data_IF_701470415238
#
_entry.id   IF_701470415238
#
_cell.length_a   1.000
_cell.length_b   1.000
_cell.length_c   1.000
_cell.angle_alpha   90.00
_cell.angle_beta   90.00
_cell.angle_gamma   90.00
#
_symmetry.space_group_name_H-M   'P 1'
#
loop_
_entity.id
_entity.type
_entity.pdbx_description
1 polymer ?
#
# COMPACT_ATOMS: atom_id res chain seq x y z
N UNK A 1 -25.69 6.74 -17.43
CA UNK A 1 -24.71 5.66 -16.71
C UNK A 1 -25.19 4.81 -17.83
N UNK A 2 -23.89 3.81 -18.17
CA UNK A 2 -24.18 2.68 -18.89
C UNK A 2 -24.33 1.59 -18.12
N UNK A 3 -25.49 0.90 -17.55
CA UNK A 3 -25.89 -0.11 -16.76
C UNK A 3 -25.41 -1.27 -17.68
N UNK A 4 -23.84 -1.74 -16.55
CA UNK A 4 -23.78 -3.37 -17.33
C UNK A 4 -24.33 -3.95 -16.34
N UNK A 5 -24.93 -5.54 -16.96
CA UNK A 5 -25.54 -5.87 -16.83
C UNK A 5 -24.55 -7.25 -17.06
N UNK A 6 -23.59 -8.06 -15.54
CA UNK A 6 -22.88 -9.21 -15.91
C UNK A 6 -24.14 -10.15 -15.59
N UNK A 7 -24.11 -11.04 -16.63
CA UNK A 7 -24.37 -12.56 -15.65
C UNK A 7 -23.41 -13.43 -15.70
N UNK A 8 -23.70 -13.56 -14.24
CA UNK A 8 -22.59 -14.16 -12.80
C UNK A 8 -23.31 -15.48 -12.93
N UNK A 9 -24.59 -16.12 -13.24
CA UNK A 9 -25.02 -17.28 -13.08
C UNK A 9 -24.19 -18.32 -13.26
N UNK A 10 -24.01 -18.36 -14.64
CA UNK A 10 -23.45 -20.07 -15.27
C UNK A 10 -21.80 -19.87 -14.31
N UNK A 11 -21.04 -18.89 -13.69
CA UNK A 11 -20.29 -18.93 -12.77
C UNK A 11 -20.58 -20.37 -11.60
N UNK A 12 -19.26 -21.23 -11.35
CA UNK A 12 -19.52 -22.09 -9.99
C UNK A 12 -19.66 -20.97 -9.20
N UNK A 13 -20.12 -21.65 -7.81
CA UNK A 13 -20.52 -20.98 -6.89
C UNK A 13 -19.43 -19.99 -6.22
N UNK A 14 -18.06 -20.95 -6.17
CA UNK A 14 -17.19 -19.67 -5.81
C UNK A 14 -16.66 -18.66 -6.85
N UNK A 15 -16.70 -19.00 -7.94
CA UNK A 15 -16.54 -18.06 -8.64
C UNK A 15 -17.88 -16.73 -8.97
N UNK A 16 -18.79 -16.84 -8.67
CA UNK A 16 -19.60 -16.29 -8.68
C UNK A 16 -19.39 -15.30 -7.10
N UNK A 17 -19.13 -15.61 -6.25
CA UNK A 17 -18.81 -15.39 -4.86
C UNK A 17 -17.39 -14.48 -4.89
N UNK A 18 -16.37 -14.89 -5.85
CA UNK A 18 -14.99 -13.78 -6.23
C UNK A 18 -15.39 -12.68 -6.57
N UNK A 19 -16.33 -13.34 -8.06
CA UNK A 19 -16.70 -11.94 -8.64
C UNK A 19 -17.49 -10.58 -7.94
N UNK A 20 -18.39 -11.45 -7.14
CA UNK A 20 -19.33 -10.23 -6.19
C UNK A 20 -18.77 -9.94 -5.30
N UNK A 21 -17.87 -10.16 -4.47
CA UNK A 21 -16.64 -9.46 -3.67
C UNK A 21 -16.00 -8.78 -4.58
N UNK A 22 -15.20 -9.03 -5.73
CA UNK A 22 -14.57 -7.62 -6.87
C UNK A 22 -15.53 -6.66 -7.21
N UNK A 23 -16.76 -7.10 -7.43
CA UNK A 23 -17.70 -5.85 -7.85
C UNK A 23 -17.86 -4.82 -6.55
N UNK A 24 -18.18 -5.55 -5.44
CA UNK A 24 -18.27 -4.40 -4.19
C UNK A 24 -16.89 -4.41 -3.91
N UNK A 25 -16.52 -4.30 -3.67
CA UNK A 25 -15.04 -3.54 -3.59
C UNK A 25 -14.61 -3.21 -4.39
N UNK A 26 -14.56 -2.99 -5.46
CA UNK A 26 -14.58 -2.05 -6.77
C UNK A 26 -15.68 -0.68 -7.16
N UNK A 27 -16.75 -0.75 -6.24
CA UNK A 27 -17.30 -0.19 -6.01
C UNK A 27 -16.76 1.43 -5.30
N UNK A 28 -16.86 2.48 -6.57
CA UNK A 28 -16.52 3.99 -5.79
C UNK A 28 -15.23 3.90 -5.45
N UNK A 29 -14.33 4.20 -6.92
CA UNK A 29 -13.12 4.66 -6.70
C UNK A 29 -13.05 5.37 -8.09
N UNK A 30 -13.92 6.50 -7.79
CA UNK A 30 -13.70 7.63 -8.93
C UNK A 30 -12.53 8.24 -8.63
N UNK A 31 -11.59 8.77 -9.78
CA UNK A 31 -11.29 9.74 -9.70
C UNK A 31 -9.42 9.50 -9.30
N UNK A 32 -8.43 10.75 -9.69
CA UNK A 32 -7.33 11.09 -9.21
C UNK A 32 -7.03 11.25 -8.21
N UNK A 33 -7.97 10.96 -7.08
CA UNK A 33 -7.86 11.03 -5.17
C UNK A 33 -6.80 10.49 -4.54
N UNK A 34 -6.19 9.21 -5.97
CA UNK A 34 -5.04 9.25 -5.15
C UNK A 34 -3.58 9.63 -4.75
N UNK A 35 -3.63 10.53 -5.50
CA UNK A 35 -2.44 11.42 -5.44
C UNK A 35 -2.48 12.75 -4.65
N UNK A 36 -3.97 12.68 -4.08
CA UNK A 36 -3.81 13.72 -2.78
C UNK A 36 -3.33 13.32 -1.95
N UNK A 37 -2.78 14.65 -1.30
CA UNK A 37 -1.94 14.75 -0.17
C UNK A 37 -3.08 13.94 1.19
N UNK A 38 -2.66 12.82 2.02
CA UNK A 38 -2.96 12.53 3.08
C UNK A 38 -3.66 13.33 4.04
N UNK A 39 -5.08 12.87 4.53
CA UNK A 39 -6.03 13.77 5.48
C UNK A 39 -5.16 14.29 6.16
N UNK A 40 -4.45 13.35 7.33
CA UNK A 40 -3.45 13.14 8.34
C UNK A 40 -2.61 13.66 8.30
N UNK A 41 -2.33 14.84 9.14
CA UNK A 41 -0.89 15.52 9.07
C UNK A 41 0.14 14.87 9.39
N UNK A 42 -0.10 13.70 10.29
CA UNK A 42 1.10 13.18 11.18
C UNK A 42 2.01 12.17 10.27
N UNK A 43 1.39 11.43 8.75
CA UNK A 43 1.79 10.99 8.12
C UNK A 43 1.67 11.60 6.84
N UNK A 44 0.81 12.49 6.14
CA UNK A 44 1.36 12.93 5.24
C UNK A 44 2.33 13.06 4.43
N UNK A 45 3.21 13.65 5.52
CA UNK A 45 5.02 13.92 4.58
C UNK A 45 5.34 12.49 4.79
N UNK A 46 5.54 11.88 5.59
CA UNK A 46 6.01 10.06 5.30
C UNK A 46 5.38 9.70 3.85
N UNK A 47 4.22 9.67 3.81
CA UNK A 47 3.40 9.41 2.41
C UNK A 47 4.11 9.90 1.18
N UNK A 48 4.22 11.18 1.29
CA UNK A 48 4.82 11.54 -0.20
C UNK A 48 6.43 11.48 -0.47
N UNK A 49 7.36 11.09 1.19
CA UNK A 49 8.17 10.49 0.59
C UNK A 49 8.61 9.37 0.32
N UNK A 50 8.07 8.13 0.80
CA UNK A 50 7.84 6.88 0.30
C UNK A 50 7.31 6.77 -1.20
N UNK A 51 6.57 7.59 -1.45
CA UNK A 51 5.98 7.61 -2.86
C UNK A 51 7.00 8.41 -4.01
N UNK A 52 7.54 9.23 -3.41
CA UNK A 52 8.83 10.23 -4.49
C UNK A 52 9.58 9.60 -4.55
N UNK A 53 10.60 8.33 -3.50
CA UNK A 53 11.59 7.65 -3.43
C UNK A 53 11.20 6.67 -4.73
N UNK A 54 10.07 5.97 -4.38
CA UNK A 54 9.80 4.58 -5.27
C UNK A 54 9.41 4.99 -6.77
N UNK A 55 8.58 6.11 -6.65
CA UNK A 55 9.06 6.97 -8.29
C UNK A 55 10.30 7.18 -9.09
N UNK A 56 10.43 7.61 -8.40
CA UNK A 56 12.26 7.46 -8.72
C UNK A 56 12.93 6.65 -9.31
N UNK A 57 12.93 5.34 -8.00
CA UNK A 57 13.35 3.93 -8.57
C UNK A 57 12.51 3.42 -9.67
N UNK A 58 11.17 3.58 -9.79
CA UNK A 58 10.36 2.56 -10.83
C UNK A 58 10.36 3.41 -12.09
N UNK A 59 11.03 4.87 -12.12
CA UNK A 59 11.22 5.97 -13.12
C UNK A 59 12.47 5.24 -13.82
N UNK A 60 13.36 4.95 -13.00
CA UNK A 60 15.04 4.30 -13.21
C UNK A 60 15.32 3.40 -13.89
N UNK A 61 14.08 2.23 -13.40
CA UNK A 61 14.19 0.73 -14.07
C UNK A 61 13.54 1.46 -15.64
N UNK A 62 12.49 2.29 -15.85
CA UNK A 62 12.09 2.76 -17.10
C UNK A 62 12.96 3.05 -18.35
N UNK A 63 13.88 4.37 -17.66
CA UNK A 63 14.58 4.64 -18.87
C UNK A 63 15.76 3.53 -19.01
N UNK A 64 16.29 2.87 -17.92
CA UNK A 64 16.99 1.65 -18.25
C UNK A 64 17.14 0.53 -19.06
N UNK A 65 15.80 -0.15 -19.14
CA UNK A 65 15.08 -0.45 -19.89
C UNK A 65 14.72 0.06 -21.53
N UNK A 66 14.68 0.94 -21.66
CA UNK A 66 14.81 1.76 -22.56
C UNK A 66 16.13 1.88 -22.93
N UNK A 67 17.09 2.01 -22.52
CA UNK A 67 18.50 3.04 -22.75
C UNK A 67 19.56 1.19 -22.97
N UNK A 68 19.32 0.07 -22.57
CA UNK A 68 19.51 -1.40 -22.32
C UNK A 68 19.11 -1.75 -23.83
N UNK A 69 17.81 -1.71 -24.23
CA UNK A 69 17.17 -2.13 -25.44
C UNK A 69 17.44 -1.09 -26.99
N UNK A 70 17.88 0.09 -26.50
CA UNK A 70 18.26 0.81 -27.81
C UNK A 70 20.16 1.07 -27.84
N UNK A 71 20.58 -0.11 -27.04
CA UNK A 71 21.69 -0.40 -27.23
C UNK A 71 22.41 0.49 -26.86
N UNK A 72 22.35 1.69 -25.95
CA UNK A 72 23.09 3.32 -25.20
C UNK A 72 24.23 2.26 -24.25
N UNK A 73 24.38 1.19 -23.83
CA UNK A 73 25.12 0.93 -23.17
C UNK A 73 25.91 -0.41 -24.04
N UNK A 74 25.92 -0.64 -25.20
CA UNK A 74 26.79 -1.67 -25.57
C UNK A 74 27.97 -0.73 -26.18
N UNK A 75 29.71 -1.76 -25.61
CA UNK A 75 30.61 -1.39 -25.56
C UNK A 75 31.17 -2.56 -26.12
N UNK A 76 32.33 -2.27 -27.78
CA UNK A 76 32.75 -3.46 -28.47
C UNK A 76 33.55 -3.98 -27.61
N UNK A 77 33.61 -5.38 -28.01
CA UNK A 77 34.64 -6.35 -26.85
C UNK A 77 35.45 -6.28 -28.25
N UNK A 78 36.65 -7.10 -28.06
CA UNK A 78 37.08 -7.88 -29.30
C UNK A 78 37.59 -9.40 -28.70
N UNK A 79 37.14 -10.09 -26.94
CA UNK A 79 37.13 -11.08 -26.73
C UNK A 79 35.81 -11.75 -26.58
N UNK A 80 35.24 -12.97 -26.41
CA UNK A 80 33.91 -13.24 -26.52
C UNK A 80 33.85 -13.37 -24.92
N UNK A 81 33.02 -12.59 -23.90
CA UNK A 81 32.75 -12.80 -22.88
C UNK A 81 31.39 -13.84 -22.51
N UNK A 82 31.69 -14.98 -21.89
CA UNK A 82 30.64 -16.03 -21.47
C UNK A 82 29.49 -15.60 -20.72
N UNK A 83 28.15 -16.01 -21.40
CA UNK A 83 27.19 -15.94 -20.85
C UNK A 83 27.01 -16.01 -19.13
N UNK A 84 26.96 -15.00 -18.11
CA UNK A 84 26.52 -15.74 -16.70
C UNK A 84 25.03 -16.75 -16.89
N UNK A 85 25.63 -17.69 -15.47
CA UNK A 85 24.34 -18.46 -15.14
C UNK A 85 22.86 -17.47 -15.15
N UNK A 86 21.50 -17.76 -15.79
CA UNK A 86 20.42 -17.04 -15.31
C UNK A 86 20.13 -17.33 -13.75
N UNK A 87 20.04 -16.38 -12.98
CA UNK A 87 20.23 -16.85 -11.50
C UNK A 87 18.93 -15.82 -10.91
N UNK A 88 18.07 -16.47 -10.08
CA UNK A 88 17.17 -15.31 -9.69
C UNK A 88 17.57 -13.87 -8.52
N UNK A 89 18.65 -14.11 -7.85
CA UNK A 89 19.37 -13.01 -7.53
C UNK A 89 20.72 -13.35 -7.49
N UNK A 90 21.34 -11.99 -8.05
CA UNK A 90 23.27 -11.89 -8.07
C UNK A 90 23.47 -11.31 -7.25
N UNK A 91 25.02 -11.72 -6.67
CA UNK A 91 25.80 -10.48 -6.03
C UNK A 91 26.26 -9.85 -6.42
N UNK A 92 27.21 -8.53 -5.94
CA UNK A 92 27.78 -7.89 -7.09
C UNK A 92 28.46 -8.48 -7.85
N UNK A 93 29.87 -9.14 -7.51
CA UNK A 93 30.01 -9.89 -8.74
C UNK A 93 29.86 -10.22 -9.71
N UNK A 94 28.84 -11.17 -9.67
CA UNK A 94 27.63 -11.72 -10.61
C UNK A 94 26.79 -10.29 -11.31
N UNK A 95 26.36 -9.63 -10.90
CA UNK A 95 25.75 -8.21 -11.36
C UNK A 95 26.67 -7.79 -11.79
N UNK A 96 28.26 -6.94 -12.11
CA UNK A 96 29.15 -7.27 -12.65
C UNK A 96 29.49 -7.70 -14.00
N UNK A 97 29.60 -9.14 -13.76
CA UNK A 97 29.89 -9.96 -15.07
C UNK A 97 28.27 -10.06 -16.06
N UNK A 98 27.08 -9.91 -15.30
CA UNK A 98 26.08 -9.67 -15.74
C UNK A 98 25.70 -8.39 -16.95
N UNK A 99 26.95 -7.98 -16.00
CA UNK A 99 26.44 -6.07 -16.89
C UNK A 99 27.76 -6.41 -18.05
N UNK A 100 28.82 -6.94 -17.99
CA UNK A 100 30.17 -7.35 -19.15
C UNK A 100 29.41 -7.94 -20.07
N UNK A 101 28.46 -8.81 -19.78
CA UNK A 101 28.44 -9.80 -20.83
C UNK A 101 27.05 -9.05 -21.61
N UNK A 102 26.13 -8.31 -21.45
CA UNK A 102 25.62 -7.75 -21.81
C UNK A 102 26.15 -6.05 -22.58
N UNK A 103 26.90 -6.06 -22.10
CA UNK A 103 27.77 -4.69 -23.02
C UNK A 103 28.30 -5.43 -24.04
N UNK A 104 28.66 -6.48 -23.77
CA UNK A 104 29.49 -6.96 -25.02
C UNK A 104 28.87 -6.82 -26.41
N UNK A 105 27.36 -7.19 -26.46
CA UNK A 105 26.89 -7.81 -27.47
C UNK A 105 25.57 -6.56 -27.98
N UNK A 106 25.63 -6.30 -28.99
CA UNK A 106 24.49 -4.92 -29.47
C UNK A 106 23.03 -5.83 -29.15
N UNK A 107 22.02 -5.05 -28.96
CA UNK A 107 20.71 -5.70 -28.69
C UNK A 107 19.96 -6.74 -29.98
N UNK A 108 20.47 -6.39 -31.12
CA UNK A 108 20.22 -7.07 -32.33
C UNK A 108 21.02 -8.51 -32.17
N UNK A 109 21.81 -8.76 -31.56
CA UNK A 109 22.31 -9.94 -31.50
C UNK A 109 22.07 -10.85 -29.77
N UNK A 110 20.99 -9.81 -29.20
CA UNK A 110 20.69 -10.69 -27.88
C UNK A 110 19.56 -11.98 -28.19
N UNK A 111 19.41 -13.00 -27.86
CA UNK A 111 18.59 -13.86 -28.11
C UNK A 111 17.23 -13.13 -26.20
N UNK A 112 16.20 -13.96 -26.72
CA UNK A 112 15.50 -13.57 -25.84
C UNK A 112 15.66 -13.87 -24.01
N UNK A 113 16.42 -14.61 -23.56
CA UNK A 113 17.24 -15.00 -22.80
C UNK A 113 18.46 -13.81 -22.20
N UNK A 114 18.94 -13.05 -23.19
CA UNK A 114 19.29 -11.85 -23.27
C UNK A 114 19.01 -10.77 -22.61
N UNK A 115 17.81 -10.72 -23.46
CA UNK A 115 16.88 -9.63 -22.82
C UNK A 115 15.93 -9.46 -21.51
N UNK A 116 15.73 -10.95 -20.89
CA UNK A 116 15.03 -11.92 -19.82
C UNK A 116 16.63 -11.04 -18.84
N UNK A 117 17.58 -11.77 -19.29
CA UNK A 117 18.67 -10.84 -18.06
C UNK A 117 18.75 -9.74 -17.80
N UNK A 118 18.77 -9.14 -18.98
CA UNK A 118 18.82 -7.48 -18.84
C UNK A 118 18.11 -6.81 -18.16
N UNK A 119 16.36 -7.06 -18.01
CA UNK A 119 15.40 -7.17 -17.30
C UNK A 119 15.77 -7.07 -15.98
N UNK A 120 16.24 -8.83 -15.77
CA UNK A 120 16.74 -8.91 -14.22
C UNK A 120 17.76 -7.93 -13.42
N UNK A 121 18.83 -7.77 -14.39
CA UNK A 121 20.10 -7.02 -14.15
C UNK A 121 19.05 -5.49 -13.71
N UNK A 122 18.37 -4.71 -14.32
CA UNK A 122 17.95 -3.71 -14.44
C UNK A 122 16.88 -3.55 -13.20
N UNK A 123 16.23 -4.74 -13.02
CA UNK A 123 15.86 -5.00 -11.67
C UNK A 123 15.70 -4.97 -10.44
N UNK A 124 17.23 -5.84 -10.48
CA UNK A 124 17.88 -6.24 -9.14
C UNK A 124 19.06 -4.94 -8.71
N UNK A 125 18.77 -3.62 -9.58
CA UNK A 125 20.18 -2.75 -9.77
C UNK A 125 19.22 -1.62 -9.02
N UNK A 126 18.09 -1.68 -9.60
CA UNK A 126 17.16 -0.45 -9.24
C UNK A 126 16.70 -0.37 -8.00
N UNK A 127 15.49 -1.55 -7.92
CA UNK A 127 14.46 -2.51 -6.99
C UNK A 127 15.24 -3.38 -6.31
N UNK A 128 16.69 -3.35 -5.71
CA UNK A 128 17.27 -4.25 -4.83
C UNK A 128 16.33 -4.24 -3.70
N UNK A 129 16.10 -5.57 -3.22
CA UNK A 129 15.25 -6.48 -2.00
C UNK A 129 15.25 -5.84 -0.74
N UNK A 130 16.58 -5.88 -0.24
CA UNK A 130 16.99 -5.53 1.04
C UNK A 130 17.12 -3.76 1.03
N UNK A 131 16.79 -3.17 0.23
CA UNK A 131 17.16 -1.53 0.45
C UNK A 131 15.14 -1.15 0.87
N UNK A 132 14.75 -2.26 -0.22
CA UNK A 132 13.06 -1.80 -0.30
C UNK A 132 12.66 -2.61 1.12
N UNK A 133 12.94 -3.39 1.61
CA UNK A 133 12.71 -3.62 2.85
C UNK A 133 13.23 -2.92 4.53
N UNK A 134 14.39 -2.45 4.36
CA UNK A 134 14.38 -1.23 5.08
C UNK A 134 13.44 0.00 4.65
N UNK A 135 13.31 0.28 3.66
CA UNK A 135 12.20 1.74 3.59
C UNK A 135 10.91 0.92 3.44
N UNK A 136 10.62 -0.24 3.22
CA UNK A 136 9.31 -0.54 4.36
C UNK A 136 9.10 -0.59 5.62
N UNK A 137 10.07 -1.15 6.29
CA UNK A 137 10.16 -0.77 7.60
C UNK A 137 10.53 0.53 8.52
N UNK A 138 11.07 1.15 7.81
CA UNK A 138 11.17 3.21 7.21
C UNK A 138 9.93 3.60 7.90
N UNK A 139 8.96 2.85 6.65
CA UNK A 139 7.62 3.68 6.63
C UNK A 139 7.04 3.46 7.61
N UNK A 140 6.71 1.78 7.97
CA UNK A 140 5.73 1.21 8.54
C UNK A 140 6.25 1.53 10.02
N UNK A 141 7.52 1.31 10.31
CA UNK A 141 7.50 2.36 11.74
C UNK A 141 7.37 3.76 12.50
N UNK A 142 7.50 4.54 11.25
CA UNK A 142 7.39 5.99 11.58
C UNK A 142 6.01 6.53 11.51
N UNK A 143 4.83 5.52 10.50
CA UNK A 143 3.65 5.09 10.58
C UNK A 143 2.97 5.18 12.04
N UNK A 144 3.30 4.07 12.74
CA UNK A 144 2.79 3.45 13.35
C UNK A 144 3.34 4.38 14.60
N UNK A 145 4.25 4.58 15.02
CA UNK A 145 4.85 5.78 15.74
C UNK A 145 4.19 6.87 16.32
N UNK A 146 4.04 7.42 15.16
CA UNK A 146 2.99 8.60 14.85
C UNK A 146 1.67 8.39 14.92
N UNK A 147 1.05 7.45 15.19
CA UNK A 147 -0.39 7.07 15.99
C UNK A 147 0.27 6.86 17.44
N UNK A 148 1.50 6.48 18.25
CA UNK A 148 1.55 6.89 19.55
C UNK A 148 1.80 8.05 19.67
N UNK A 149 2.11 9.07 18.96
CA UNK A 149 2.47 10.47 19.37
C UNK A 149 0.98 10.85 19.23
N UNK A 150 0.19 11.02 18.12
CA UNK A 150 -1.49 11.46 17.72
C UNK A 150 -1.86 10.98 19.63
N UNK A 151 -1.37 9.52 20.26
CA UNK A 151 -1.80 9.42 21.67
C UNK A 151 -1.67 9.91 22.48
N UNK A 152 -0.79 10.80 22.82
CA UNK A 152 -0.15 11.97 23.47
C UNK A 152 -0.03 13.46 23.23
N UNK A 153 -0.51 13.59 22.10
CA UNK A 153 -0.42 15.44 21.90
C UNK A 153 -2.06 15.34 21.95
N UNK A 154 -2.63 16.31 22.24
CA UNK A 154 -3.57 17.12 22.55
C UNK A 154 -4.61 17.59 20.89
N UNK A 155 -5.31 16.91 21.28
CA UNK A 155 -6.68 16.91 20.09
C UNK A 155 -6.15 18.18 19.05
N UNK A 156 -6.49 19.02 19.77
CA UNK A 156 -5.90 20.38 19.00
C UNK A 156 -4.36 20.44 18.99
N UNK A 157 -3.61 20.36 19.47
CA UNK A 157 -2.32 20.27 18.94
C UNK A 157 -2.18 19.57 17.56
N UNK A 158 -2.58 18.45 17.47
CA UNK A 158 -2.78 17.61 16.09
C UNK A 158 -3.30 18.05 14.88
N UNK A 159 -4.15 18.62 15.46
CA UNK A 159 -5.22 19.74 14.17
C UNK A 159 -4.77 20.63 13.67
N UNK A 160 -4.08 21.66 14.83
CA UNK A 160 -3.22 22.45 14.19
C UNK A 160 -1.98 22.58 13.84
N UNK A 161 -1.42 21.32 13.72
CA UNK A 161 0.11 21.03 13.34
C UNK A 161 0.33 21.08 11.79
N UNK A 162 1.35 22.34 11.93
CA UNK A 162 1.98 22.54 10.64
C UNK A 162 3.06 21.77 10.37
N UNK A 163 3.13 21.79 9.04
CA UNK A 163 4.09 20.33 8.22
C UNK A 163 5.52 20.77 8.41
N UNK A 164 5.80 22.28 9.23
CA UNK A 164 7.25 21.76 10.18
C UNK A 164 7.33 21.23 11.80
N UNK A 165 6.34 20.98 12.35
CA UNK A 165 6.15 20.46 13.36
C UNK A 165 6.14 19.11 13.12
N UNK A 166 5.38 18.43 12.06
CA UNK A 166 4.80 16.94 11.59
C UNK A 166 6.81 16.61 11.35
N UNK A 167 7.29 17.46 10.63
CA UNK A 167 8.51 16.54 10.03
C UNK A 167 9.70 17.34 11.58
N UNK A 168 9.55 17.99 12.05
CA UNK A 168 10.74 17.81 13.44
C UNK A 168 10.10 16.39 14.29
N UNK A 169 8.89 15.99 14.66
CA UNK A 169 8.68 14.88 15.16
C UNK A 169 9.27 13.87 13.90
N UNK A 170 8.73 13.78 12.82
CA UNK A 170 9.29 12.76 11.81
C UNK A 170 10.53 12.36 11.54
N UNK A 171 11.29 13.18 11.81
CA UNK A 171 13.15 13.42 12.20
C UNK A 171 13.40 13.10 13.30
N UNK A 172 12.84 13.34 14.11
CA UNK A 172 13.15 12.26 15.86
C UNK A 172 12.73 10.92 15.93
N UNK A 173 11.72 10.70 14.91
CA UNK A 173 11.23 9.20 15.45
C UNK A 173 12.24 7.93 14.94
N UNK A 174 12.35 7.24 15.35
CA UNK A 174 13.22 5.58 15.01
C UNK A 174 12.95 5.19 13.69
N UNK A 175 13.63 4.82 13.07
CA UNK A 175 13.59 4.17 11.75
C UNK A 175 13.46 2.36 11.61
N UNK A 176 13.29 2.02 12.73
CA UNK A 176 13.27 0.21 12.51
C UNK A 176 12.61 0.07 13.82
N UNK A 177 12.06 -1.21 14.16
CA UNK A 177 11.30 -1.62 14.91
C UNK A 177 12.09 -1.52 16.27
N UNK A 178 13.29 -2.33 16.17
CA UNK A 178 14.20 -2.39 16.89
C UNK A 178 14.92 -1.13 18.01
N UNK A 179 14.95 0.07 17.25
CA UNK A 179 15.28 1.30 17.66
C UNK A 179 13.97 2.08 18.48
N UNK A 180 13.24 1.83 17.71
CA UNK A 180 11.51 2.25 18.79
C UNK A 180 11.54 1.76 20.10
N UNK A 181 11.64 -0.07 19.90
CA UNK A 181 11.54 -0.89 21.10
C UNK A 181 12.62 -0.17 22.26
N UNK A 182 13.76 0.08 21.91
CA UNK A 182 15.19 0.40 22.82
C UNK A 182 14.80 1.66 23.43
N UNK A 183 13.92 2.51 22.33
CA UNK A 183 14.37 4.02 22.61
C UNK A 183 12.98 4.55 23.73
N UNK A 184 12.12 3.58 23.35
CA UNK A 184 10.49 3.88 24.28
C UNK A 184 9.84 2.98 25.32
N UNK A 185 10.63 1.94 25.49
CA UNK A 185 10.17 0.52 26.38
C UNK A 185 8.40 0.44 26.07
N UNK A 186 8.25 0.34 24.90
CA UNK A 186 7.24 -0.27 24.00
C UNK A 186 6.37 -1.25 25.14
N UNK A 187 4.90 -1.49 24.89
CA UNK A 187 4.39 -2.42 26.01
C UNK A 187 4.30 -3.33 24.85
N UNK A 188 4.08 -4.75 24.65
CA UNK A 188 3.78 -6.29 24.30
C UNK A 188 3.07 -5.74 22.83
N UNK A 189 2.23 -5.61 23.35
CA UNK A 189 1.32 -5.00 22.27
C UNK A 189 1.82 -3.88 21.43
N UNK A 190 2.36 -3.01 21.82
CA UNK A 190 2.51 -1.63 20.49
C UNK A 190 4.08 -2.34 19.90
N UNK A 191 5.04 -3.22 20.08
CA UNK A 191 5.69 -4.10 19.51
C UNK A 191 4.69 -5.26 18.40
N UNK A 192 4.24 -5.96 19.50
CA UNK A 192 3.44 -6.33 17.84
C UNK A 192 2.99 -6.29 17.43
N UNK A 193 1.74 -4.63 17.16
CA UNK A 193 1.80 -3.89 16.19
C UNK A 193 2.26 -3.17 15.19
N UNK A 194 3.84 -2.74 15.71
CA UNK A 194 4.92 -1.92 14.71
C UNK A 194 5.61 -3.57 14.27
N UNK A 195 5.64 -4.46 14.89
CA UNK A 195 6.42 -5.85 13.85
C UNK A 195 5.19 -6.45 12.61
N UNK A 196 3.93 -6.20 12.50
CA UNK A 196 2.83 -6.57 11.75
C UNK A 196 2.93 -5.89 10.98
N UNK A 197 3.29 -4.32 10.80
CA UNK A 197 3.24 -3.46 10.15
C UNK A 197 4.25 -3.50 9.23
N UNK A 198 5.38 -3.61 9.98
CA UNK A 198 6.48 -3.81 9.29
C UNK A 198 6.56 -5.14 8.50
N UNK A 199 6.37 -6.33 8.49
CA UNK A 199 6.32 -7.86 8.01
C UNK A 199 5.03 -7.34 6.60
N UNK A 200 4.08 -6.80 7.04
CA UNK A 200 3.04 -6.34 5.85
C UNK A 200 3.55 -5.54 4.67
N UNK A 201 3.98 -4.65 5.45
CA UNK A 201 4.83 -3.29 4.13
C UNK A 201 5.85 -4.25 3.24
N UNK A 202 6.55 -4.78 4.31
CA UNK A 202 7.89 -5.37 3.45
C UNK A 202 7.12 -6.38 2.47
N UNK A 203 5.78 -7.53 2.93
CA UNK A 203 5.41 -8.09 1.55
C UNK A 203 4.59 -7.47 0.50
N UNK A 204 4.15 -6.45 0.60
CA UNK A 204 3.72 -5.61 -0.16
C UNK A 204 4.21 -4.85 -1.30
N UNK A 205 5.90 -4.17 -0.45
CA UNK A 205 6.73 -3.92 -1.30
C UNK A 205 8.05 -5.09 -2.19
N UNK A 206 8.10 -6.10 -1.73
CA UNK A 206 8.07 -7.15 -2.55
C UNK A 206 7.91 -8.00 -3.56
N UNK A 207 6.27 -8.01 -3.71
CA UNK A 207 5.38 -8.41 -4.22
C UNK A 207 5.46 -7.37 -5.45
N UNK A 208 5.45 -6.08 -5.30
CA UNK A 208 5.52 -5.29 -6.35
C UNK A 208 6.67 -5.31 -7.35
N UNK A 209 8.09 -5.29 -6.43
CA UNK A 209 8.77 -5.86 -7.14
C UNK A 209 9.07 -6.70 -8.46
N UNK A 210 8.60 -7.87 -7.39
CA UNK A 210 8.40 -9.15 -7.91
C UNK A 210 7.29 -8.97 -9.22
N UNK A 211 6.28 -8.14 -9.37
CA UNK A 211 5.71 -7.99 -10.62
C UNK A 211 6.19 -6.90 -11.02
N UNK A 212 6.78 -5.82 -10.96
CA UNK A 212 7.59 -4.99 -11.97
C UNK A 212 8.68 -6.26 -12.34
N UNK A 213 9.72 -7.13 -12.04
CA UNK A 213 10.10 -7.73 -12.93
C UNK A 213 9.30 -8.63 -14.29
N UNK A 214 8.20 -9.08 -13.67
CA UNK A 214 7.27 -10.12 -14.53
C UNK A 214 6.69 -9.62 -15.58
N UNK A 215 5.86 -7.97 -15.26
CA UNK A 215 5.56 -7.50 -16.30
C UNK A 215 6.53 -6.90 -17.29
N UNK A 216 7.67 -6.36 -16.60
CA UNK A 216 8.73 -5.91 -17.54
C UNK A 216 9.25 -6.97 -18.82
N UNK A 217 9.38 -8.46 -18.22
CA UNK A 217 10.02 -9.48 -18.95
C UNK A 217 8.46 -9.74 -19.98
N UNK A 218 7.41 -9.90 -20.12
CA UNK A 218 6.63 -10.00 -20.24
C UNK A 218 5.88 -9.09 -21.90
N UNK A 219 5.91 -7.74 -20.89
CA UNK A 219 6.35 -6.49 -22.19
C UNK A 219 7.14 -6.55 -23.07
N UNK A 220 8.50 -7.06 -22.98
CA UNK A 220 9.29 -7.10 -24.04
C UNK A 220 9.17 -8.26 -25.00
N UNK A 221 8.66 -9.65 -24.09
CA UNK A 221 8.55 -10.72 -25.26
C UNK A 221 7.75 -10.52 -26.23
N UNK A 222 6.57 -9.82 -25.25
CA UNK A 222 5.42 -9.27 -26.53
C UNK A 222 5.65 -8.22 -27.56
N UNK A 223 6.86 -7.88 -27.47
CA UNK A 223 7.02 -6.79 -28.33
C UNK A 223 7.97 -7.27 -29.07
N UNK A 224 9.01 -8.33 -28.81
CA UNK A 224 9.68 -8.76 -29.67
C UNK A 224 8.75 -9.87 -30.79
N UNK A 225 7.95 -10.11 -30.08
CA UNK A 225 7.02 -11.36 -30.80
C UNK A 225 6.11 -10.23 -31.97
N UNK A 226 5.90 -9.13 -31.47
CA UNK A 226 5.13 -8.20 -32.27
C UNK A 226 6.29 -7.64 -33.69
N UNK A 227 7.17 -7.22 -33.30
CA UNK A 227 8.46 -6.52 -34.17
C UNK A 227 8.04 -7.99 -35.36
N UNK A 228 8.10 -8.92 -34.53
CA UNK A 228 8.61 -10.57 -35.89
C UNK A 228 7.41 -10.78 -36.37
N UNK A 229 6.41 -10.37 -36.01
CA UNK A 229 4.31 -10.30 -36.60
C UNK A 229 4.41 -9.06 -37.62
N UNK A 230 4.87 -7.71 -37.22
CA UNK A 230 4.80 -6.74 -37.93
C UNK A 230 5.51 -6.78 -39.15
N UNK A 231 6.62 -7.56 -39.60
CA UNK A 231 7.06 -8.03 -40.88
C UNK A 231 5.69 -8.14 -41.93
N UNK A 232 4.77 -8.92 -41.03
CA UNK A 232 3.66 -9.05 -41.73
C UNK A 232 2.46 -8.24 -42.08
N UNK A 233 2.83 -7.06 -41.75
CA UNK A 233 1.63 -5.67 -42.51
C UNK A 233 1.37 -5.15 -41.24
N UNK A 234 0.72 -5.48 -40.09
CA UNK A 234 0.21 -4.84 -38.81
C UNK A 234 1.04 -3.63 -38.01
N UNK A 235 0.77 -2.57 -37.79
CA UNK A 235 1.63 -1.56 -36.85
C UNK A 235 2.04 -2.00 -35.55
N UNK A 236 2.65 -2.70 -35.24
CA UNK A 236 2.94 -2.55 -33.48
C UNK A 236 3.05 -1.27 -32.63
N UNK A 237 3.01 -0.93 -31.59
CA UNK A 237 3.11 -0.12 -30.56
C UNK A 237 4.69 0.06 -30.12
N UNK A 238 4.79 1.41 -30.25
CA UNK A 238 6.18 1.25 -29.89
C UNK A 238 6.52 0.55 -28.29
N UNK A 239 7.56 0.41 -27.81
CA UNK A 239 8.67 -0.37 -26.72
C UNK A 239 7.93 0.83 -25.69
N UNK A 240 8.47 1.90 -25.93
CA UNK A 240 8.54 3.04 -25.16
C UNK A 240 6.89 3.88 -24.20
N UNK A 241 5.68 3.02 -24.91
CA UNK A 241 4.31 3.70 -24.91
C UNK A 241 4.10 2.20 -24.27
N UNK A 242 4.27 1.34 -24.50
CA UNK A 242 3.65 -0.02 -23.87
C UNK A 242 4.24 0.34 -22.13
N UNK A 243 5.57 0.22 -22.54
CA UNK A 243 6.34 0.69 -20.92
C UNK A 243 5.88 1.61 -20.15
N UNK A 244 5.03 2.95 -20.57
CA UNK A 244 4.64 3.81 -20.26
C UNK A 244 3.35 3.37 -19.42
N UNK A 245 2.34 2.21 -20.11
CA UNK A 245 1.43 2.16 -19.12
C UNK A 245 1.49 0.82 -18.71
N UNK A 246 2.91 0.17 -18.53
CA UNK A 246 3.08 -0.12 -17.52
C UNK A 246 2.83 0.34 -16.40
N UNK A 247 4.20 1.43 -16.24
CA UNK A 247 4.76 1.73 -15.40
C UNK A 247 3.55 2.95 -14.66
N UNK A 248 2.80 3.59 -15.13
CA UNK A 248 1.33 4.30 -15.06
C UNK A 248 0.73 3.25 -13.96
N UNK A 249 0.61 2.17 -13.81
CA UNK A 249 -0.08 1.27 -13.13
C UNK A 249 0.74 1.10 -11.98
N UNK A 250 1.95 0.58 -12.16
CA UNK A 250 3.18 0.82 -10.91
C UNK A 250 3.52 1.49 -10.08
N UNK A 251 3.18 2.92 -10.53
CA UNK A 251 3.19 3.80 -10.07
C UNK A 251 1.83 4.32 -9.07
N UNK A 252 1.04 3.79 -9.60
CA UNK A 252 -0.13 3.79 -8.93
C UNK A 252 -0.21 3.06 -7.44
N UNK A 253 0.26 1.57 -8.09
CA UNK A 253 0.49 0.66 -7.23
C UNK A 253 1.43 1.01 -6.18
N UNK A 254 2.45 1.61 -6.16
CA UNK A 254 3.45 1.87 -5.57
C UNK A 254 2.99 2.91 -3.98
N UNK A 255 1.96 3.66 -4.90
CA UNK A 255 1.77 5.19 -4.12
C UNK A 255 0.21 4.46 -2.95
N UNK A 256 -0.29 3.47 -3.99
CA UNK A 256 -1.51 2.84 -2.82
C UNK A 256 -0.65 1.67 -1.84
N UNK A 257 0.21 1.28 -1.98
CA UNK A 257 1.19 0.90 -0.84
C UNK A 257 1.52 1.55 0.37
N UNK A 258 2.05 3.33 0.15
CA UNK A 258 2.49 4.39 0.66
C UNK A 258 1.31 4.83 1.34
N UNK A 259 -0.22 5.10 0.86
CA UNK A 259 -1.22 5.53 1.80
C UNK A 259 -2.10 4.79 2.85
N UNK A 260 -1.72 2.92 1.92
CA UNK A 260 -2.91 1.87 3.16
C UNK A 260 -1.99 1.87 4.07
N UNK A 261 -0.42 1.38 3.98
CA UNK A 261 0.45 1.03 4.96
C UNK A 261 1.14 2.11 6.33
N UNK A 262 0.60 3.09 5.28
CA UNK A 262 1.06 4.25 6.12
C UNK A 262 -0.18 4.45 7.25
N UNK A 263 -1.20 4.68 7.00
CA UNK A 263 -2.46 4.96 7.24
C UNK A 263 -3.20 3.63 8.22
N UNK A 264 -3.09 2.69 7.96
CA UNK A 264 -3.28 1.37 8.72
C UNK A 264 -1.97 1.07 9.99
N UNK A 265 -0.72 1.34 9.69
CA UNK A 265 0.34 1.45 10.87
C UNK A 265 0.14 2.34 11.71
N UNK A 266 -0.33 3.41 11.26
CA UNK A 266 -0.76 5.32 12.16
C UNK A 266 -2.06 4.63 13.02
N UNK A 267 -2.94 4.11 12.30
CA UNK A 267 -4.36 3.82 12.88
C UNK A 267 -4.16 2.96 13.73
N UNK A 268 -3.63 1.63 13.81
CA UNK A 268 -3.49 0.33 14.98
C UNK A 268 -2.59 1.05 15.83
N UNK A 269 -1.22 1.77 15.53
CA UNK A 269 -0.55 2.08 16.52
C UNK A 269 -1.11 3.29 17.81
N UNK A 270 -1.97 3.93 16.97
CA UNK A 270 -2.97 4.64 18.09
C UNK A 270 -3.76 3.78 18.68
N UNK A 271 -4.98 3.38 18.21
CA UNK A 271 -5.92 2.24 19.17
C UNK A 271 -4.60 1.24 19.98
N UNK A 272 -3.29 0.84 20.00
CA UNK A 272 -2.61 -0.21 20.62
C UNK A 272 -1.72 1.28 21.61
N UNK A 273 -1.81 2.19 21.92
CA UNK A 273 -1.48 3.29 22.69
C UNK A 273 -2.67 3.93 23.90
N UNK A 274 -3.87 3.55 23.43
CA UNK A 274 -5.06 4.45 24.23
C UNK A 274 -5.06 3.31 25.62
N UNK A 275 -5.81 3.66 26.57
CA UNK A 275 -6.03 2.47 27.56
C UNK A 275 -7.44 2.09 26.84
N UNK A 276 -7.87 1.19 27.69
CA UNK A 276 -9.31 0.50 27.44
C UNK A 276 -9.93 1.39 27.99
N UNK A 277 -11.53 1.60 27.32
CA UNK A 277 -12.40 2.40 28.41
C UNK A 277 -12.47 3.78 27.18
N UNK A 278 -11.11 3.93 26.73
CA UNK A 278 -11.29 5.34 26.64
C UNK A 278 -12.11 5.06 24.75
N UNK A 279 -12.71 6.49 24.67
CA UNK A 279 -13.44 6.63 23.24
C UNK A 279 -12.85 7.76 22.32
N UNK A 280 -13.24 6.58 21.07
CA UNK A 280 -13.09 7.68 19.94
C UNK A 280 -13.67 7.32 18.75
N UNK A 281 -13.49 8.11 18.19
CA UNK A 281 -14.54 8.77 17.14
C UNK A 281 -13.48 8.39 15.77
N UNK A 282 -14.98 7.79 14.53
CA UNK A 282 -14.24 7.53 13.27
C UNK A 282 -14.45 8.65 12.26
N UNK A 283 -13.43 8.94 11.41
CA UNK A 283 -13.41 10.28 10.57
C UNK A 283 -12.76 9.58 9.25
N UNK A 284 -13.59 9.66 8.22
CA UNK A 284 -13.54 9.25 6.87
C UNK A 284 -13.89 10.26 5.66
N UNK A 285 -13.73 11.00 6.21
CA UNK A 285 -13.28 13.12 5.77
C UNK A 285 -12.64 12.95 4.31
N UNK A 286 -12.52 11.79 3.55
CA UNK A 286 -11.87 12.07 2.01
C UNK A 286 -13.10 12.02 1.27
N UNK A 287 -12.65 12.70 -0.19
CA UNK A 287 -13.29 12.99 -1.91
C UNK A 287 -13.73 11.67 -2.21
N UNK A 288 -13.20 10.95 -1.88
CA UNK A 288 -13.22 9.12 -2.81
C UNK A 288 -13.32 8.51 -1.64
N UNK A 289 -14.05 8.36 -0.32
CA UNK A 289 -14.93 7.49 0.45
C UNK A 289 -16.09 6.52 -0.29
N UNK A 290 -15.52 5.33 0.63
CA UNK A 290 -16.35 4.31 -0.45
C UNK A 290 -17.84 4.65 0.14
N UNK A 291 -19.22 3.94 -0.12
CA UNK A 291 -19.85 3.51 0.44
C UNK A 291 -19.77 2.63 2.27
N UNK A 292 -18.58 2.13 2.37
CA UNK A 292 -18.84 1.70 3.64
C UNK A 292 -18.13 2.44 4.40
N UNK A 293 -16.58 3.56 3.94
CA UNK A 293 -16.23 3.98 4.87
C UNK A 293 -17.26 5.01 5.24
N UNK A 294 -18.45 6.24 4.36
CA UNK A 294 -18.93 6.53 4.63
C UNK A 294 -20.17 6.21 5.50
N UNK A 295 -20.48 5.02 5.66
CA UNK A 295 -21.37 4.63 6.68
C UNK A 295 -20.68 4.28 8.03
N UNK A 296 -19.38 4.43 8.48
CA UNK A 296 -18.68 4.29 9.96
C UNK A 296 -18.14 5.68 10.06
N UNK A 297 -18.09 6.81 9.49
CA UNK A 297 -17.65 7.98 9.57
C UNK A 297 -18.53 8.61 10.83
N UNK A 298 -18.08 9.11 12.03
CA UNK A 298 -18.22 9.52 12.81
C UNK A 298 -18.69 8.53 13.89
N UNK A 299 -18.82 7.64 13.97
CA UNK A 299 -19.08 6.04 14.41
C UNK A 299 -17.94 6.35 16.14
N UNK A 300 -18.25 6.26 17.15
CA UNK A 300 -17.94 6.37 18.79
C UNK A 300 -17.71 4.85 18.95
N UNK A 301 -16.50 4.30 19.06
CA UNK A 301 -15.96 3.21 19.37
C UNK A 301 -15.49 3.53 21.00
N UNK A 302 -16.00 2.19 21.60
CA UNK A 302 -14.94 1.89 23.28
C UNK A 302 -13.30 1.52 22.82
N UNK A 303 -12.15 1.60 22.84
CA UNK A 303 -11.44 0.71 23.12
C UNK A 303 -11.45 -0.31 24.39
N UNK A 304 -10.93 -1.50 23.89
CA UNK A 304 -10.96 -2.31 24.53
C UNK A 304 -10.11 -3.48 24.73
N UNK A 305 -9.58 -4.05 25.72
CA UNK A 305 -8.45 -5.57 25.39
C UNK A 305 -8.34 -6.14 24.39
N UNK A 306 -7.70 -6.53 23.52
CA UNK A 306 -7.36 -7.47 22.41
C UNK A 306 -7.67 -9.14 22.63
N UNK A 307 -7.89 -9.31 24.21
CA UNK A 307 -8.47 -10.59 24.92
C UNK A 307 -9.29 -10.27 25.51
N UNK A 308 -10.29 -9.49 25.37
CA UNK A 308 -11.58 -9.41 26.24
C UNK A 308 -12.07 -10.49 25.38
N UNK A 309 -12.86 -10.58 26.45
CA UNK A 309 -14.01 -11.87 26.08
C UNK A 309 -15.40 -10.90 25.47
N UNK A 310 -16.55 -11.93 24.72
CA UNK A 310 -17.66 -11.04 24.45
C UNK A 310 -17.64 -9.88 23.79
N UNK A 311 -16.75 -9.42 22.97
CA UNK A 311 -16.44 -8.28 22.19
C UNK A 311 -17.53 -7.56 21.19
N UNK A 312 -17.81 -6.65 20.77
CA UNK A 312 -18.56 -5.66 20.37
C UNK A 312 -18.05 -5.19 18.97
N UNK A 313 -18.46 -6.10 17.52
CA UNK A 313 -17.70 -5.59 16.96
C UNK A 313 -18.40 -4.27 16.27
N UNK A 314 -19.57 -3.99 16.47
CA UNK A 314 -20.18 -2.62 15.99
C UNK A 314 -19.90 -1.27 16.97
N UNK A 315 -19.19 -1.68 18.08
CA UNK A 315 -19.15 -0.46 19.23
C UNK A 315 -17.89 -0.74 19.78
N UNK A 316 -17.03 -1.73 20.00
CA UNK A 316 -15.76 -1.84 20.16
C UNK A 316 -14.28 -2.04 19.13
N UNK A 317 -13.62 -1.51 19.36
CA UNK A 317 -12.42 -1.66 18.76
C UNK A 317 -11.25 -1.87 19.63
N UNK A 318 -10.08 -2.56 18.84
CA UNK A 318 -9.30 -3.24 19.62
C UNK A 318 -8.08 -3.44 18.78
N UNK A 319 -6.56 -3.23 18.74
CA UNK A 319 -5.53 -3.80 18.08
C UNK A 319 -5.71 -4.53 17.56
N UNK A 320 -5.40 -4.82 16.12
CA UNK A 320 -4.95 -6.11 15.38
C UNK A 320 -6.99 -6.46 14.64
N UNK A 321 -8.10 -5.74 15.21
CA UNK A 321 -8.84 -5.91 14.32
C UNK A 321 -8.80 -5.14 12.95
N UNK A 322 -9.60 -6.07 12.16
CA UNK A 322 -9.99 -5.80 10.60
C UNK A 322 -10.23 -6.38 9.91
N UNK A 323 -10.23 -6.37 8.66
CA UNK A 323 -11.31 -6.91 7.47
C UNK A 323 -10.85 -8.02 6.58
N UNK A 324 -9.59 -8.68 7.03
CA UNK A 324 -9.00 -9.59 6.44
C UNK A 324 -10.13 -10.85 6.83
N UNK A 325 -10.45 -11.89 4.88
CA UNK A 325 -11.47 -12.62 5.33
C UNK A 325 -12.89 -12.21 5.93
N UNK A 326 -13.14 -11.33 5.70
CA UNK A 326 -14.31 -10.46 5.82
C UNK A 326 -14.75 -9.93 4.13
N UNK A 327 -16.58 -9.82 4.17
CA UNK A 327 -16.81 -9.67 2.46
C UNK A 327 -17.56 -7.94 2.75
N UNK A 328 -17.61 -7.56 1.54
CA UNK A 328 -17.93 -6.16 1.07
C UNK A 328 -19.35 -6.75 0.84
N UNK A 329 -19.50 -8.10 0.02
CA UNK A 329 -20.53 -8.39 -0.65
C UNK A 329 -21.63 -8.62 0.39
N UNK A 330 -23.14 -8.13 0.19
CA UNK A 330 -24.10 -8.58 1.81
C UNK A 330 -24.47 -10.03 1.24
N UNK A 331 -24.53 -10.64 0.02
CA UNK A 331 -24.52 -11.82 -0.43
C UNK A 331 -23.84 -12.93 -1.19
N UNK A 332 -24.14 -13.93 -0.90
CA UNK A 332 -23.24 -15.19 -1.07
C UNK A 332 -24.33 -16.15 -1.85
N UNK A 333 -23.80 -16.79 -3.12
CA UNK A 333 -24.14 -17.96 -3.90
C UNK A 333 -23.79 -19.27 -2.42
N UNK A 334 -25.16 -20.12 -2.23
CA UNK A 334 -24.99 -21.62 -2.12
C UNK A 334 -25.93 -22.00 -2.90
N UNK A 335 -25.46 -23.11 -3.35
CA UNK A 335 -26.01 -23.76 -4.69
C UNK A 335 -26.24 -22.97 -5.31
N UNK A 336 -27.87 -23.22 -6.03
CA UNK A 336 -28.70 -22.04 -7.02
C UNK A 336 -29.07 -20.58 -6.61
N UNK A 337 -28.78 -20.61 -5.18
CA UNK A 337 -29.16 -18.74 -4.55
C UNK A 337 -28.62 -18.12 -4.22
N UNK A 338 -28.26 -16.74 -3.99
CA UNK A 338 -28.26 -15.85 -3.58
C UNK A 338 -28.80 -15.57 -2.31
N UNK A 339 -27.83 -16.22 -0.83
CA UNK A 339 -28.65 -16.01 0.22
C UNK A 339 -27.94 -14.61 1.06
N UNK A 340 -28.32 -13.89 1.85
CA UNK A 340 -27.58 -12.92 2.81
C UNK A 340 -26.18 -13.45 3.50
N UNK A 341 -25.43 -12.77 3.37
CA UNK A 341 -24.21 -13.23 4.07
C UNK A 341 -24.32 -12.76 6.05
N UNK A 342 -23.89 -13.90 6.88
CA UNK A 342 -23.84 -13.14 8.42
C UNK A 342 -23.61 -12.13 8.93
N UNK A 343 -23.87 -11.41 9.58
CA UNK A 343 -22.87 -10.50 10.05
C UNK A 343 -21.29 -10.32 10.39
N UNK A 344 -21.33 -11.81 10.59
CA UNK A 344 -19.66 -12.24 11.16
C UNK A 344 -19.14 -12.01 10.21
N UNK A 345 -19.63 -12.57 8.79
CA UNK A 345 -18.92 -12.74 7.58
C UNK A 345 -18.64 -11.18 7.16
N UNK A 346 -19.28 -10.21 7.66
CA UNK A 346 -19.41 -8.88 6.84
C UNK A 346 -18.30 -8.08 7.57
N UNK A 347 -17.76 -7.34 6.77
CA UNK A 347 -16.70 -6.00 7.04
C UNK A 347 -17.60 -5.28 8.39
N UNK A 348 -16.65 -5.27 9.07
CA UNK A 348 -16.95 -4.52 10.95
C UNK A 348 -16.10 -3.38 10.87
N UNK A 349 -16.16 -3.04 11.74
CA UNK A 349 -15.42 -1.19 12.40
C UNK A 349 -13.85 -1.50 12.34
N UNK A 350 -13.10 -1.05 11.19
CA UNK A 350 -11.76 -1.87 11.75
C UNK A 350 -10.86 -1.00 12.67
N UNK A 351 -9.75 -1.38 13.35
CA UNK A 351 -9.32 -0.51 14.39
C UNK A 351 -8.04 0.62 12.71
N UNK A 352 -7.77 -0.58 12.17
CA UNK A 352 -7.14 -0.20 10.89
C UNK A 352 -7.77 1.00 9.73
N UNK A 353 -7.20 -0.07 8.46
CA UNK A 353 -8.17 0.90 7.51
C UNK A 353 -9.07 -0.04 6.84
N UNK A 354 -10.28 0.36 6.05
CA UNK A 354 -11.31 -0.76 5.84
C UNK A 354 -10.94 -1.44 4.92
N UNK A 355 -9.93 -1.44 3.86
CA UNK A 355 -9.38 -1.89 2.70
C UNK A 355 -8.11 -0.64 1.67
N UNK A 356 -7.66 -1.40 0.74
CA UNK A 356 -6.80 -0.87 0.26
C UNK A 356 -7.28 0.45 -0.36
N UNK A 357 -6.37 1.74 0.11
CA UNK A 357 -6.36 3.04 -0.80
C UNK A 357 -7.41 3.97 0.31
N UNK A 358 -7.99 3.84 1.38
CA UNK A 358 -8.93 3.91 2.52
C UNK A 358 -8.02 4.92 3.34
N UNK A 359 -8.32 5.98 3.95
CA UNK A 359 -7.48 7.29 4.52
C UNK A 359 -8.28 7.61 5.97
N UNK A 360 -9.15 6.48 6.31
CA UNK A 360 -10.00 7.30 7.35
C UNK A 360 -9.23 7.14 8.65
N UNK A 361 -9.16 7.69 9.55
CA UNK A 361 -8.31 7.43 11.17
C UNK A 361 -9.10 7.78 12.07
N UNK A 362 -8.88 7.68 13.48
CA UNK A 362 -9.16 7.52 14.21
C UNK A 362 -9.18 8.74 14.92
N UNK A 363 -9.77 9.49 16.02
CA UNK A 363 -9.92 10.97 17.17
C UNK A 363 -10.21 10.56 18.17
N UNK A 364 -9.45 11.23 19.16
CA UNK A 364 -9.95 11.40 20.35
C UNK A 364 -11.62 11.73 20.64
N UNK A 365 -12.40 11.33 21.24
CA UNK A 365 -13.59 12.62 21.71
C UNK A 365 -13.07 12.82 23.15
N UNK A 366 -13.99 14.23 22.93
CA UNK A 366 -13.74 15.14 24.08
C UNK A 366 -14.85 13.96 24.98
N UNK A 367 -14.41 14.18 26.04
CA UNK A 367 -15.52 13.70 27.45
C UNK A 367 -15.51 14.81 28.16
N UNK A 368 -16.53 14.85 28.77
CA UNK A 368 -16.04 15.90 29.58
C UNK A 368 -16.17 15.14 31.39
N UNK A 369 -14.72 16.13 32.00
CA UNK A 369 -14.13 16.03 33.31
C UNK A 369 -14.83 16.22 34.69
N UNK A 370 -14.82 15.49 35.18
CA UNK A 370 -15.34 15.68 36.76
C UNK A 370 -15.00 17.71 37.58
N UNK A 371 -16.12 18.61 37.21
CA UNK A 371 -16.11 20.08 37.48
C UNK A 371 -16.46 20.87 36.08
N UNK A 372 -16.16 20.06 34.38
CA UNK A 372 -16.57 21.02 33.22
C UNK A 372 -18.24 21.49 33.47
N UNK A 373 -18.58 22.74 33.06
CA UNK A 373 -19.68 23.29 32.99
C UNK A 373 -20.57 22.19 31.46
N UNK A 374 -21.16 21.60 31.79
CA UNK A 374 -21.96 20.56 30.99
C UNK A 374 -22.71 21.31 30.06
N UNK A 375 -23.59 22.22 30.51
CA UNK A 375 -24.15 23.34 29.52
C UNK A 375 -23.33 23.85 28.52
N UNK A 376 -22.15 24.38 28.64
CA UNK A 376 -20.84 25.47 27.94
C UNK A 376 -20.58 23.70 27.08
N UNK A 377 -20.35 23.13 27.15
CA UNK A 377 -19.63 21.72 26.75
C UNK A 377 -21.01 21.26 25.51
N UNK A 378 -22.35 21.30 25.89
CA UNK A 378 -23.36 21.22 24.95
C UNK A 378 -23.33 21.86 24.17
N UNK A 379 -23.00 23.56 24.63
CA UNK A 379 -22.79 24.76 23.23
C UNK A 379 -21.93 24.37 22.77
N UNK A 380 -20.87 24.43 22.94
CA UNK A 380 -19.53 24.01 22.13
C UNK A 380 -19.46 23.07 21.14
N UNK A 381 -20.16 21.99 21.75
CA UNK A 381 -20.42 20.26 20.77
C UNK A 381 -21.42 21.01 19.90
N UNK A 382 -22.81 21.57 19.82
CA UNK A 382 -23.63 22.43 19.07
C UNK A 382 -22.66 23.11 18.03
N UNK A 383 -22.10 23.78 18.80
CA UNK A 383 -21.34 24.79 17.11
C UNK A 383 -20.34 24.67 16.41
N UNK A 384 -19.60 23.36 16.76
CA UNK A 384 -18.44 22.15 16.15
C UNK A 384 -18.82 21.20 15.44
N UNK A 385 -20.46 20.67 15.45
CA UNK A 385 -21.01 19.53 15.00
C UNK A 385 -21.20 20.16 13.60
#
# INVERSE_FOLDING_TARGET
MSNLFLDIYPLSERATNDALEYIFKAHDHGGDGIWSPHESPLIRRLVELFTKRGLDRLDAVQKQILAWEAGDHHKPSEAPVARPGMMERWNEAELSLVKLYLESLPPEQWGLDDHMMAVDYVVQRYLPADELKTEAEWLSTRAGMMGKVQANLDAAAVATMTGKGADAILAALPSTVAQAVSQFNLPAQQRATLEFARVRTAENVRALTDSVRHRMRNTIVQHLEEQQTTAAGVPGQALQSKLFDQFAMLNRDWRRIAVTEAGEAQTQGYIASLKPGTKVKRVEQYATACGFCKKIDGVIATVVAADAPDKDPETQIWPGKNNVGRSASPRKRVGDQLVARDPDEMWQLPAGLAHPHCRGRWVPVIEDEPGDDPEFADMLRELLA
#
